data_IF_288560619174
#
_entry.id   IF_288560619174
#
_cell.length_a   1.000
_cell.length_b   1.000
_cell.length_c   1.000
_cell.angle_alpha   90.00
_cell.angle_beta   90.00
_cell.angle_gamma   90.00
#
_symmetry.space_group_name_H-M   'P 1'
#
loop_
_entity.id
_entity.type
_entity.pdbx_description
1 polymer ?
#
# COMPACT_ATOMS: atom_id res chain seq x y z
N UNK A 1 12.62 -6.65 -8.43
CA UNK A 1 11.89 -6.29 -7.77
C UNK A 1 10.25 -6.51 -8.42
N UNK A 2 9.83 -5.44 -9.49
CA UNK A 2 9.11 -5.26 -10.07
C UNK A 2 8.67 -5.88 -11.40
N UNK A 3 9.91 -6.48 -11.93
CA UNK A 3 9.59 -7.15 -13.30
C UNK A 3 8.91 -8.61 -13.31
N UNK A 4 8.34 -9.01 -12.13
CA UNK A 4 8.04 -10.31 -12.03
C UNK A 4 6.32 -10.61 -11.59
N UNK A 5 5.98 -9.32 -11.40
CA UNK A 5 4.27 -9.02 -11.56
C UNK A 5 3.63 -8.32 -12.84
N UNK A 6 4.51 -9.26 -13.96
CA UNK A 6 3.61 -9.22 -15.46
C UNK A 6 2.64 -9.51 -15.61
N UNK A 7 1.08 -8.81 -15.16
CA UNK A 7 0.14 -9.38 -15.13
C UNK A 7 0.01 -10.23 -16.83
N UNK A 8 -1.01 -11.18 -16.30
CA UNK A 8 -1.36 -12.13 -17.36
C UNK A 8 -1.75 -11.04 -18.22
N UNK A 9 -1.11 -12.03 -19.68
CA UNK A 9 -0.81 -11.06 -21.18
C UNK A 9 -2.14 -10.25 -20.96
N UNK A 10 -2.01 -9.19 -20.98
CA UNK A 10 -3.32 -8.14 -21.14
C UNK A 10 -3.51 -7.87 -22.30
N UNK A 11 -4.77 -7.72 -22.93
CA UNK A 11 -4.98 -7.42 -24.34
C UNK A 11 -5.21 -5.56 -24.36
N UNK A 12 -4.53 -5.11 -23.77
CA UNK A 12 -4.59 -3.68 -23.96
C UNK A 12 -3.51 -2.97 -24.94
N UNK A 13 -4.40 -1.97 -25.90
CA UNK A 13 -3.60 -1.19 -26.33
C UNK A 13 -2.97 -0.39 -25.51
N UNK A 14 -1.52 -0.86 -25.69
CA UNK A 14 -0.44 1.09 -24.67
C UNK A 14 -0.03 1.85 -25.77
N UNK A 15 -0.43 2.01 -27.12
CA UNK A 15 0.07 3.26 -27.74
C UNK A 15 1.75 2.97 -27.85
N UNK A 16 1.60 4.39 -28.51
CA UNK A 16 3.24 4.57 -28.61
C UNK A 16 4.04 4.91 -27.45
N UNK A 17 4.67 3.95 -27.03
CA UNK A 17 5.51 4.05 -25.70
C UNK A 17 7.11 4.35 -26.17
N UNK A 18 7.17 5.38 -25.25
CA UNK A 18 8.58 5.90 -25.45
C UNK A 18 9.73 5.65 -23.87
N UNK A 19 10.47 4.76 -24.19
CA UNK A 19 11.65 4.89 -23.28
C UNK A 19 12.52 6.13 -22.97
N UNK A 20 11.97 6.68 -21.68
CA UNK A 20 12.48 7.90 -20.91
C UNK A 20 13.51 7.95 -20.33
N UNK A 21 15.10 7.84 -20.44
CA UNK A 21 16.09 7.70 -19.54
C UNK A 21 16.16 9.40 -18.47
N UNK A 22 15.76 9.09 -17.11
CA UNK A 22 15.81 9.78 -16.38
C UNK A 22 16.21 9.50 -14.61
N UNK A 23 16.98 10.68 -13.93
CA UNK A 23 17.92 10.06 -13.15
C UNK A 23 16.82 9.84 -11.86
N UNK A 24 16.62 8.70 -11.50
CA UNK A 24 15.06 8.58 -10.14
C UNK A 24 15.72 8.53 -8.55
N UNK A 25 17.16 9.10 -8.95
CA UNK A 25 17.55 9.24 -7.83
C UNK A 25 17.42 11.08 -7.35
N UNK A 26 17.14 11.85 -8.48
CA UNK A 26 16.84 13.18 -8.11
C UNK A 26 15.44 13.43 -7.50
N UNK A 27 15.06 14.03 -6.80
CA UNK A 27 13.75 14.72 -5.86
C UNK A 27 13.14 14.84 -7.78
N UNK A 28 11.62 14.58 -7.69
CA UNK A 28 10.25 15.25 -8.84
C UNK A 28 9.56 16.14 -8.45
N UNK A 29 9.15 17.06 -8.69
CA UNK A 29 8.31 18.26 -8.69
C UNK A 29 6.92 17.82 -9.98
N UNK A 30 5.86 18.29 -9.50
CA UNK A 30 5.04 18.16 -10.58
C UNK A 30 4.93 18.73 -11.72
N UNK A 31 6.15 19.30 -11.83
CA UNK A 31 6.21 20.09 -13.59
C UNK A 31 7.61 18.90 -13.88
N UNK A 32 8.25 17.94 -13.32
CA UNK A 32 9.37 17.49 -13.27
C UNK A 32 8.46 15.69 -14.22
N UNK A 33 7.20 15.43 -12.81
CA UNK A 33 6.61 14.14 -13.31
C UNK A 33 5.71 14.71 -14.68
N UNK A 34 5.05 15.80 -14.77
CA UNK A 34 4.56 16.15 -16.07
C UNK A 34 5.60 16.33 -17.26
N UNK A 35 6.59 16.55 -17.05
CA UNK A 35 7.76 16.70 -18.22
C UNK A 35 7.87 14.81 -18.82
N UNK A 36 8.36 14.14 -17.81
CA UNK A 36 8.04 12.78 -17.59
C UNK A 36 7.04 12.21 -18.64
N UNK A 37 5.76 12.63 -18.12
CA UNK A 37 5.00 11.62 -18.59
C UNK A 37 4.51 12.20 -20.16
N UNK A 38 4.81 13.31 -20.66
CA UNK A 38 4.60 14.27 -21.79
C UNK A 38 5.86 13.05 -22.64
N UNK A 39 7.29 13.24 -22.25
CA UNK A 39 8.10 12.06 -23.02
C UNK A 39 7.77 11.00 -23.12
N UNK A 40 7.37 10.33 -21.84
CA UNK A 40 6.94 8.96 -22.36
C UNK A 40 5.89 8.77 -23.42
N UNK A 41 5.40 9.79 -23.83
CA UNK A 41 3.98 9.62 -24.73
C UNK A 41 2.81 9.69 -24.39
N UNK A 42 2.78 10.20 -22.93
CA UNK A 42 1.07 10.69 -22.65
C UNK A 42 0.70 12.24 -22.77
N UNK A 43 -0.26 12.08 -23.39
CA UNK A 43 -0.78 13.31 -23.41
C UNK A 43 -1.60 13.76 -22.57
N UNK A 44 -1.16 15.33 -22.31
CA UNK A 44 -2.28 15.94 -21.13
C UNK A 44 -3.65 16.16 -21.27
N UNK A 45 -4.57 15.69 -20.99
CA UNK A 45 -5.92 16.20 -21.19
C UNK A 45 -6.51 16.14 -22.63
N UNK A 46 -5.58 15.05 -23.14
CA UNK A 46 -6.11 13.94 -23.97
C UNK A 46 -7.26 13.31 -24.22
N UNK A 47 -8.08 13.46 -23.00
CA UNK A 47 -9.23 12.42 -22.35
C UNK A 47 -10.00 13.57 -21.70
N UNK A 48 -9.84 14.77 -21.09
CA UNK A 48 -10.25 15.75 -21.03
C UNK A 48 -12.23 16.26 -20.88
N UNK A 49 -12.52 14.96 -20.49
CA UNK A 49 -13.74 14.98 -20.92
C UNK A 49 -14.64 15.15 -19.11
N UNK A 50 -15.81 15.83 -18.93
CA UNK A 50 -16.48 15.94 -18.09
C UNK A 50 -16.62 14.10 -17.13
N UNK A 51 -17.13 13.02 -18.56
CA UNK A 51 -17.46 12.29 -18.13
C UNK A 51 -16.09 11.07 -17.79
N UNK A 52 -15.02 11.24 -18.22
CA UNK A 52 -13.90 10.56 -17.97
C UNK A 52 -12.92 11.08 -16.22
N UNK A 53 -13.48 11.99 -16.37
CA UNK A 53 -13.23 12.46 -15.00
C UNK A 53 -13.89 12.28 -13.91
N UNK A 54 -15.58 11.93 -13.72
CA UNK A 54 -16.32 11.89 -12.97
C UNK A 54 -15.90 9.97 -12.99
N UNK A 55 -15.23 9.18 -13.92
CA UNK A 55 -15.11 8.02 -13.84
C UNK A 55 -13.99 7.72 -12.22
N UNK A 56 -12.71 8.37 -13.05
CA UNK A 56 -11.79 8.26 -11.73
C UNK A 56 -11.93 8.88 -10.46
N UNK A 57 -12.61 10.25 -10.21
CA UNK A 57 -12.80 10.80 -9.09
C UNK A 57 -13.42 9.64 -7.86
N UNK A 58 -13.90 8.91 -8.02
CA UNK A 58 -14.58 7.83 -7.44
C UNK A 58 -13.45 6.59 -6.39
N UNK A 59 -12.62 6.05 -7.80
CA UNK A 59 -11.64 5.12 -7.49
C UNK A 59 -10.78 6.15 -6.64
N UNK A 60 -10.10 7.39 -6.72
CA UNK A 60 -9.53 8.20 -5.95
C UNK A 60 -10.10 8.44 -4.66
N UNK A 61 -11.02 8.60 -4.61
CA UNK A 61 -11.97 8.47 -3.16
C UNK A 61 -11.85 7.28 -2.20
N UNK A 62 -11.95 6.14 -2.66
CA UNK A 62 -11.98 4.82 -2.28
C UNK A 62 -10.10 4.41 -2.16
N UNK A 63 -9.75 4.35 -3.15
CA UNK A 63 -7.99 4.55 -2.66
C UNK A 63 -7.55 5.64 -1.63
N UNK A 64 -7.62 7.02 -1.62
CA UNK A 64 -7.27 7.27 -0.49
C UNK A 64 -7.68 6.63 0.61
N UNK A 65 -8.90 6.31 1.24
CA UNK A 65 -9.57 6.00 2.27
C UNK A 65 -9.29 4.76 2.62
N UNK A 66 -9.02 3.81 1.30
CA UNK A 66 -7.98 3.05 2.02
C UNK A 66 -6.62 2.64 2.39
N UNK A 67 -5.75 3.78 1.80
CA UNK A 67 -4.65 3.84 2.35
C UNK A 67 -4.36 4.71 3.59
N UNK A 68 -5.60 5.63 3.79
CA UNK A 68 -5.77 6.37 5.26
C UNK A 68 -6.35 5.13 6.12
N UNK A 69 -7.41 4.47 5.94
CA UNK A 69 -7.81 3.15 6.77
C UNK A 69 -6.49 2.12 7.34
N UNK A 70 -5.63 2.33 6.68
CA UNK A 70 -3.87 1.23 6.76
C UNK A 70 -3.76 2.33 7.75
N UNK A 71 -3.49 3.52 8.00
CA UNK A 71 -2.94 4.60 8.96
C UNK A 71 -4.17 4.22 10.25
N UNK A 72 -5.38 4.83 10.26
CA UNK A 72 -6.25 5.24 11.05
C UNK A 72 -6.35 3.84 12.12
N UNK A 73 -6.03 2.17 11.43
CA UNK A 73 -6.23 1.11 11.76
C UNK A 73 -4.52 1.45 12.26
N UNK A 74 -3.88 2.61 12.52
CA UNK A 74 -2.52 2.53 13.50
C UNK A 74 -3.15 3.38 15.08
N UNK A 75 -3.92 4.44 15.09
CA UNK A 75 -4.14 5.81 15.72
C UNK A 75 -5.90 5.80 16.45
N UNK A 76 -6.27 4.42 16.06
CA UNK A 76 -7.56 4.29 17.03
C UNK A 76 -8.44 5.70 16.84
N UNK A 77 -8.44 6.22 15.54
CA UNK A 77 -9.34 7.56 14.95
C UNK A 77 -9.48 7.39 13.76
N UNK A 78 -10.94 6.56 13.96
CA UNK A 78 -11.70 6.07 12.59
C UNK A 78 -12.48 6.82 11.52
N UNK A 79 -12.83 8.18 12.07
CA UNK A 79 -13.34 8.86 10.89
C UNK A 79 -12.43 10.52 10.64
N UNK A 80 -11.47 10.47 11.70
CA UNK A 80 -10.88 11.73 11.24
C UNK A 80 -9.90 12.10 9.88
N UNK A 81 -9.75 11.29 9.78
CA UNK A 81 -8.81 10.91 8.36
C UNK A 81 -8.93 10.36 7.18
N UNK A 82 -11.13 10.01 7.10
CA UNK A 82 -11.58 9.59 5.68
C UNK A 82 -11.46 10.80 4.58
N UNK A 83 -11.87 10.55 3.29
CA UNK A 83 -11.67 11.62 2.75
C UNK A 83 -13.81 11.42 2.38
N UNK A 84 -14.04 12.52 2.97
CA UNK A 84 -15.77 12.43 3.09
C UNK A 84 -16.07 13.06 1.60
N UNK A 85 -17.51 12.70 1.38
CA UNK A 85 -17.71 13.32 -0.44
C UNK A 85 -18.38 13.77 -0.25
N UNK A 86 -18.58 15.42 -0.56
CA UNK A 86 -19.43 16.63 -0.76
C UNK A 86 -20.16 16.26 -1.83
N UNK A 87 -20.39 15.73 -2.97
CA UNK A 87 -20.66 14.88 -3.78
C UNK A 87 -20.39 16.20 -5.01
N UNK A 88 -19.52 17.03 -4.75
CA UNK A 88 -18.84 17.55 -5.89
C UNK A 88 -17.75 16.93 -6.63
N UNK A 89 -17.48 16.84 -7.69
CA UNK A 89 -16.63 15.59 -8.01
C UNK A 89 -15.02 16.45 -8.21
N UNK A 90 -15.25 17.67 -8.68
CA UNK A 90 -13.52 18.62 -8.82
C UNK A 90 -13.61 18.09 -6.96
N UNK A 91 -13.81 18.89 -6.44
CA UNK A 91 -13.97 18.99 -4.74
C UNK A 91 -13.51 17.65 -4.24
N UNK A 92 -14.11 16.55 -4.36
CA UNK A 92 -13.75 15.00 -4.16
C UNK A 92 -12.59 14.64 -4.34
N UNK A 93 -11.90 14.89 -5.64
CA UNK A 93 -10.92 14.43 -6.29
C UNK A 93 -9.82 15.24 -5.88
N UNK A 94 -10.24 16.82 -5.32
CA UNK A 94 -8.69 17.76 -5.08
C UNK A 94 -8.49 16.94 -3.31
N UNK A 95 -9.64 16.65 -2.48
CA UNK A 95 -9.76 15.87 -1.37
C UNK A 95 -8.51 14.80 -1.27
N UNK A 96 -9.20 13.68 -2.45
CA UNK A 96 -8.82 12.49 -2.50
C UNK A 96 -6.95 12.91 -2.87
N UNK A 97 -6.86 13.55 -3.96
CA UNK A 97 -5.57 13.20 -4.10
C UNK A 97 -4.18 14.46 -3.26
N UNK A 98 -5.30 14.95 -2.59
CA UNK A 98 -4.26 16.15 -1.14
C UNK A 98 -4.00 14.44 -0.55
N UNK A 99 -4.66 13.70 0.17
CA UNK A 99 -4.57 13.67 0.85
C UNK A 99 -3.82 11.82 0.40
N UNK A 100 -3.71 11.54 -1.31
CA UNK A 100 -2.65 10.67 -1.57
C UNK A 100 -1.60 11.14 -1.36
N UNK A 101 -1.20 12.56 -1.74
CA UNK A 101 0.15 13.29 -2.00
C UNK A 101 0.74 13.45 -0.63
N UNK A 102 0.06 13.24 0.66
CA UNK A 102 0.59 13.72 1.74
C UNK A 102 2.16 12.48 2.12
N UNK A 103 2.99 13.20 2.97
CA UNK A 103 3.52 12.73 3.60
C UNK A 103 3.45 10.74 3.83
N UNK A 104 2.58 11.05 4.93
CA UNK A 104 2.06 9.44 4.94
C UNK A 104 2.18 7.77 4.10
N UNK A 105 1.73 8.40 2.85
CA UNK A 105 2.01 7.55 1.63
C UNK A 105 4.01 7.47 1.69
N UNK A 106 4.52 8.09 1.66
CA UNK A 106 5.70 8.11 1.12
C UNK A 106 6.41 7.23 2.58
N UNK A 107 5.54 7.63 3.73
CA UNK A 107 6.38 7.06 4.91
C UNK A 107 6.15 5.67 5.20
N UNK A 108 4.73 5.40 4.56
CA UNK A 108 4.48 3.65 5.00
C UNK A 108 5.04 2.97 3.53
N UNK A 109 5.49 3.61 2.67
CA UNK A 109 6.40 3.25 1.30
C UNK A 109 6.39 1.95 1.74
N UNK A 110 7.57 1.98 2.51
CA UNK A 110 8.20 -0.02 2.92
C UNK A 110 7.55 -0.89 3.08
N UNK A 111 6.45 -0.35 4.13
CA UNK A 111 5.57 -1.51 4.39
C UNK A 111 4.32 -1.60 3.16
N UNK A 112 3.95 -0.56 2.57
CA UNK A 112 2.72 -0.94 1.82
C UNK A 112 3.05 -1.98 0.63
N UNK A 113 1.97 -3.17 0.31
CA UNK A 113 2.47 -3.72 -0.71
C UNK A 113 2.52 -3.02 -2.05
N UNK A 114 3.67 -3.82 -3.32
CA UNK A 114 3.97 -3.18 -4.07
C UNK A 114 2.25 -2.19 -4.84
N UNK A 115 1.48 -3.69 -4.85
CA UNK A 115 0.38 -2.86 -5.51
C UNK A 115 -0.49 -1.56 -5.19
N UNK A 116 -0.12 -1.20 -4.16
CA UNK A 116 -1.10 -0.02 -3.45
C UNK A 116 -0.12 1.23 -4.72
N UNK A 117 1.61 1.35 -4.89
CA UNK A 117 1.79 1.92 -5.56
C UNK A 117 1.74 1.94 -7.16
N UNK A 118 1.75 0.43 -7.52
CA UNK A 118 1.02 1.01 -8.85
C UNK A 118 -0.43 1.41 -9.02
N UNK A 119 -1.33 0.85 -8.03
CA UNK A 119 -2.44 1.83 -8.11
C UNK A 119 -2.00 2.97 -8.22
N UNK A 120 -1.47 3.75 -7.50
CA UNK A 120 -1.21 5.41 -7.07
C UNK A 120 -0.61 5.45 -8.46
N UNK A 121 0.47 4.82 -8.81
CA UNK A 121 0.95 5.44 -10.25
C UNK A 121 0.14 5.44 -11.22
N UNK A 122 -1.14 4.28 -11.55
CA UNK A 122 -1.88 4.21 -12.40
C UNK A 122 -2.74 6.03 -12.24
N UNK A 123 -3.34 5.73 -11.44
CA UNK A 123 -4.31 6.89 -10.80
C UNK A 123 -3.74 8.54 -11.20
N UNK A 124 -2.33 8.60 -10.73
CA UNK A 124 -1.93 9.72 -11.46
C UNK A 124 -1.16 10.23 -12.57
N UNK A 125 -0.69 8.83 -13.45
CA UNK A 125 -1.28 9.45 -15.41
C UNK A 125 -2.93 9.38 -15.60
N UNK A 126 -3.85 8.57 -14.69
CA UNK A 126 -4.87 8.69 -15.33
C UNK A 126 -5.55 10.63 -14.78
N UNK A 127 -5.02 11.17 -14.04
CA UNK A 127 -5.18 12.52 -13.72
C UNK A 127 -4.64 13.28 -14.47
N UNK A 128 -3.55 13.09 -14.90
CA UNK A 128 -2.53 13.77 -16.03
C UNK A 128 -3.20 13.58 -17.30
N UNK A 129 -3.86 12.32 -17.96
CA UNK A 129 -4.41 12.33 -19.57
C UNK A 129 -5.97 13.26 -19.14
N UNK A 130 -6.53 12.75 -18.05
CA UNK A 130 -8.05 13.91 -18.20
C UNK A 130 -7.62 14.80 -17.92
N UNK A 131 -6.20 15.56 -17.19
CA UNK A 131 -6.46 17.11 -17.50
C UNK A 131 -6.59 17.61 -16.00
N UNK A 132 -7.03 16.46 -15.28
CA UNK A 132 -6.65 17.17 -13.89
C UNK A 132 -5.72 17.81 -13.08
N UNK A 133 -5.79 18.85 -12.19
CA UNK A 133 -4.91 19.67 -11.59
C UNK A 133 -4.24 18.45 -10.58
N UNK A 134 -2.79 18.74 -10.05
CA UNK A 134 -2.42 18.65 -8.64
C UNK A 134 -2.19 17.12 -8.76
N UNK A 135 -2.48 16.16 -10.00
CA UNK A 135 -1.60 14.88 -10.14
C UNK A 135 -0.38 14.57 -9.46
N UNK A 136 0.56 15.96 -9.64
CA UNK A 136 1.93 15.53 -8.91
C UNK A 136 2.22 16.45 -7.46
N UNK A 137 0.93 16.54 -6.67
CA UNK A 137 1.02 17.31 -5.60
C UNK A 137 1.64 16.66 -4.42
N UNK A 138 2.51 17.38 -3.82
CA UNK A 138 2.99 16.91 -2.63
C UNK A 138 4.29 15.99 -2.41
N UNK A 139 4.34 15.00 -1.88
CA UNK A 139 5.58 13.90 -2.25
C UNK A 139 5.50 12.96 -3.32
N UNK A 140 3.90 12.91 -3.92
CA UNK A 140 3.67 11.93 -4.72
C UNK A 140 4.17 11.99 -6.29
N UNK A 141 5.11 12.48 -7.10
CA UNK A 141 6.45 12.26 -7.69
C UNK A 141 7.39 11.98 -7.23
N UNK A 142 7.83 11.79 -5.87
CA UNK A 142 8.98 11.23 -5.14
C UNK A 142 8.34 9.71 -4.88
N UNK A 143 7.68 9.79 -4.72
CA UNK A 143 6.40 8.33 -4.09
C UNK A 143 6.03 7.31 -5.44
N UNK A 144 6.30 7.96 -6.42
CA UNK A 144 5.65 6.91 -8.02
C UNK A 144 6.70 7.20 -8.89
N UNK A 145 7.45 7.83 -8.82
CA UNK A 145 8.52 7.77 -9.96
C UNK A 145 9.20 6.56 -10.29
N UNK A 146 9.95 5.71 -9.24
CA UNK A 146 10.23 4.33 -9.44
C UNK A 146 9.67 3.36 -10.16
N UNK A 147 8.56 3.57 -9.34
CA UNK A 147 7.34 2.42 -10.04
C UNK A 147 7.07 2.72 -11.28
N UNK A 148 6.55 4.24 -11.71
CA UNK A 148 6.69 5.09 -13.45
C UNK A 148 7.19 4.29 -14.14
N UNK A 149 8.44 4.91 -13.68
CA UNK A 149 9.37 4.27 -14.90
C UNK A 149 9.85 2.74 -15.11
N UNK A 150 9.36 1.73 -14.19
CA UNK A 150 9.69 0.24 -14.33
C UNK A 150 8.33 0.09 -15.01
N UNK A 151 7.09 0.55 -15.20
CA UNK A 151 6.23 0.22 -15.53
C UNK A 151 5.78 0.63 -16.64
N UNK A 152 6.45 2.21 -17.25
CA UNK A 152 6.32 3.02 -18.11
C UNK A 152 5.29 2.05 -19.34
N UNK A 153 5.92 0.92 -19.89
CA UNK A 153 5.47 0.44 -21.08
C UNK A 153 4.53 -0.71 -20.89
N UNK A 154 3.95 -0.48 -19.67
CA UNK A 154 2.68 -1.71 -19.17
C UNK A 154 1.76 -0.12 -19.01
N UNK A 155 1.41 1.03 -18.81
CA UNK A 155 0.92 1.86 -18.70
C UNK A 155 -0.04 2.37 -19.68
N UNK A 156 -1.40 1.50 -20.27
CA UNK A 156 -2.06 2.46 -21.42
C UNK A 156 -2.66 4.03 -21.41
N UNK A 157 -1.60 4.37 -23.01
CA UNK A 157 -1.78 5.81 -22.95
C UNK A 157 -3.16 6.32 -23.94
N UNK A 158 -4.32 5.47 -23.96
CA UNK A 158 -5.61 6.04 -23.66
C UNK A 158 -6.19 5.99 -22.37
N UNK A 159 -7.21 6.79 -22.33
CA UNK A 159 -8.45 6.69 -20.42
C UNK A 159 -8.87 5.54 -20.77
N UNK A 160 -9.52 5.11 -21.90
CA UNK A 160 -11.02 3.74 -21.43
C UNK A 160 -9.57 2.60 -20.95
N UNK A 161 -8.42 2.07 -21.70
CA UNK A 161 -7.85 1.22 -21.80
C UNK A 161 -7.33 1.32 -19.76
N UNK A 162 -6.73 2.86 -19.84
CA UNK A 162 -5.79 3.10 -18.80
C UNK A 162 -6.94 2.55 -17.72
N UNK A 163 -8.38 3.62 -17.80
CA UNK A 163 -8.91 3.27 -16.79
C UNK A 163 -9.77 1.44 -16.44
N UNK A 164 -10.05 0.55 -17.41
CA UNK A 164 -10.19 -1.39 -17.45
C UNK A 164 -8.67 -1.56 -16.46
N UNK A 165 -7.41 -0.63 -16.95
CA UNK A 165 -6.53 -1.84 -16.02
C UNK A 165 -6.21 -1.08 -14.90
N UNK A 166 -6.86 0.24 -14.40
CA UNK A 166 -6.84 0.71 -13.04
C UNK A 166 -8.02 0.13 -12.12
N UNK A 167 -9.05 -0.64 -12.56
CA UNK A 167 -10.25 -1.04 -12.04
C UNK A 167 -9.91 -2.64 -12.19
N UNK A 168 -8.85 -3.33 -13.12
CA UNK A 168 -8.28 -4.92 -12.78
C UNK A 168 -7.28 -4.82 -11.65
N UNK A 169 -6.47 -3.90 -11.83
CA UNK A 169 -5.42 -3.94 -10.77
C UNK A 169 -6.67 -3.56 -9.12
N UNK A 170 -7.19 -2.76 -9.61
CA UNK A 170 -8.18 -2.76 -7.99
C UNK A 170 -9.02 -3.78 -7.15
N UNK A 171 -9.54 -4.42 -8.16
CA UNK A 171 -10.12 -5.45 -8.27
C UNK A 171 -9.74 -6.60 -7.56
N UNK A 172 -8.26 -7.02 -8.64
CA UNK A 172 -7.58 -8.32 -8.14
C UNK A 172 -6.79 -8.24 -6.95
N UNK A 173 -6.12 -6.84 -6.63
CA UNK A 173 -5.42 -6.68 -5.41
C UNK A 173 -6.33 -6.36 -4.17
N UNK A 174 -7.09 -5.40 -4.30
CA UNK A 174 -7.99 -4.54 -3.31
C UNK A 174 -9.68 -5.43 -2.76
N UNK A 175 -10.41 -5.43 -4.12
CA UNK A 175 -11.34 -5.80 -3.94
C UNK A 175 -12.32 -7.23 -3.64
N UNK A 176 -11.53 -8.48 -4.77
CA UNK A 176 -11.51 -9.67 -4.38
C UNK A 176 -10.94 -9.87 -2.62
N UNK A 177 -9.69 -9.65 -2.57
CA UNK A 177 -9.07 -9.96 -1.21
C UNK A 177 -10.36 -9.30 0.06
N UNK A 178 -10.71 -8.44 -0.24
CA UNK A 178 -11.46 -7.48 0.95
C UNK A 178 -13.21 -8.92 1.01
N UNK A 179 -13.66 -9.18 -0.55
CA UNK A 179 -14.86 -10.38 -0.36
C UNK A 179 -13.90 -11.88 0.14
N UNK A 180 -12.51 -11.79 0.31
CA UNK A 180 -12.37 -13.66 0.86
C UNK A 180 -12.40 -13.14 2.33
N UNK A 181 -12.64 -11.80 3.14
CA UNK A 181 -12.42 -11.73 4.53
C UNK A 181 -13.78 -12.23 4.82
N UNK A 182 -14.97 -12.16 4.40
CA UNK A 182 -16.47 -12.67 4.76
C UNK A 182 -16.70 -14.48 4.53
N UNK A 183 -15.64 -14.67 3.93
CA UNK A 183 -15.53 -16.16 4.03
C UNK A 183 -15.37 -16.61 4.89
N UNK A 184 -16.52 -17.73 5.34
CA UNK A 184 -15.53 -18.61 6.82
C UNK A 184 -14.72 -19.92 5.89
N UNK A 185 -13.60 -19.93 6.26
CA UNK A 185 -12.93 -21.00 5.79
C UNK A 185 -12.72 -22.49 6.51
N UNK A 186 -13.62 -23.26 5.71
CA UNK A 186 -13.55 -24.35 6.50
C UNK A 186 -12.43 -25.95 5.48
N UNK A 187 -12.08 -26.79 6.16
CA UNK A 187 -11.22 -27.33 5.10
C UNK A 187 -11.75 -27.72 3.66
N UNK A 188 -13.03 -28.18 3.23
CA UNK A 188 -13.55 -28.28 2.02
C UNK A 188 -13.37 -26.62 0.96
N UNK A 189 -13.74 -25.89 1.44
CA UNK A 189 -14.15 -24.37 0.99
C UNK A 189 -12.59 -24.21 0.64
N UNK A 190 -11.24 -24.53 1.82
CA UNK A 190 -9.92 -24.15 1.69
C UNK A 190 -9.22 -24.86 0.47
N UNK A 191 -9.89 -26.55 0.46
CA UNK A 191 -9.53 -27.13 -0.71
C UNK A 191 -9.90 -27.05 -1.80
N UNK A 192 -11.07 -26.72 -2.11
CA UNK A 192 -11.56 -26.38 -3.62
C UNK A 192 -11.37 -24.79 -4.01
N UNK A 193 -10.76 -24.09 -2.75
CA UNK A 193 -10.25 -22.42 -2.88
C UNK A 193 -8.72 -22.78 -3.66
N UNK A 194 -8.10 -23.91 -3.28
CA UNK A 194 -6.78 -24.16 -3.49
C UNK A 194 -6.80 -25.23 -4.97
N UNK A 195 -7.52 -25.94 -4.89
CA UNK A 195 -7.84 -26.50 -6.39
C UNK A 195 -8.37 -25.82 -7.68
N UNK A 196 -9.33 -24.74 -7.30
CA UNK A 196 -9.44 -24.05 -8.20
C UNK A 196 -8.98 -22.67 -8.45
N UNK A 197 -8.01 -22.08 -7.20
CA UNK A 197 -7.59 -20.97 -7.61
C UNK A 197 -6.29 -21.05 -8.54
N UNK A 198 -5.93 -20.45 -9.15
CA UNK A 198 -4.90 -19.80 -9.81
C UNK A 198 -3.14 -20.56 -9.18
N UNK A 199 -3.34 -20.65 -7.88
CA UNK A 199 -2.44 -21.08 -6.98
C UNK A 199 -1.92 -22.31 -6.72
N UNK A 200 -3.11 -23.36 -7.36
CA UNK A 200 -2.21 -24.53 -7.45
C UNK A 200 -2.31 -24.99 -9.18
N UNK A 201 -2.76 -24.09 -9.61
CA UNK A 201 -2.75 -24.35 -11.29
C UNK A 201 -1.59 -24.14 -11.40
N UNK A 202 -0.39 -23.17 -10.79
CA UNK A 202 1.19 -23.29 -10.80
C UNK A 202 1.74 -23.97 -11.10
N UNK A 203 2.22 -24.27 -11.75
CA UNK A 203 3.83 -24.75 -12.05
C UNK A 203 4.40 -24.92 -10.83
N UNK A 204 5.08 -25.67 -10.15
CA UNK A 204 6.36 -25.57 -9.18
C UNK A 204 7.06 -24.60 -9.62
N UNK A 205 7.48 -24.41 -11.15
CA UNK A 205 8.31 -23.78 -11.49
C UNK A 205 8.27 -22.48 -11.89
N UNK A 206 6.72 -21.31 -11.39
CA UNK A 206 6.23 -19.97 -11.76
C UNK A 206 6.94 -19.19 -11.33
N UNK A 207 7.37 -19.12 -9.68
CA UNK A 207 8.41 -18.91 -8.55
C UNK A 207 9.45 -20.06 -8.72
N UNK A 208 10.69 -19.30 -9.49
CA UNK A 208 11.75 -20.17 -8.91
C UNK A 208 12.71 -20.20 -7.60
N UNK A 209 12.71 -21.33 -7.02
CA UNK A 209 13.55 -21.53 -6.02
C UNK A 209 14.61 -20.93 -5.75
N UNK A 210 14.39 -19.07 -6.04
CA UNK A 210 15.55 -18.27 -5.57
C UNK A 210 15.61 -17.91 -3.92
N UNK A 211 16.58 -17.27 -3.42
CA UNK A 211 16.97 -16.55 -2.39
C UNK A 211 16.07 -15.94 -1.99
N UNK A 212 15.73 -14.72 -3.21
CA UNK A 212 14.87 -14.17 -2.69
C UNK A 212 13.44 -14.28 -2.35
N UNK A 213 13.00 -15.30 -3.10
CA UNK A 213 11.39 -15.88 -2.83
C UNK A 213 11.68 -16.27 -1.94
N UNK A 214 12.57 -17.11 -1.38
CA UNK A 214 12.72 -17.37 0.08
C UNK A 214 12.63 -16.79 1.06
N UNK A 215 13.39 -15.65 0.77
CA UNK A 215 13.72 -14.67 2.28
C UNK A 215 12.22 -13.81 2.39
N UNK A 216 11.35 -13.56 1.09
CA UNK A 216 9.93 -13.12 0.95
C UNK A 216 8.83 -14.12 2.13
N UNK A 217 9.09 -15.32 1.68
CA UNK A 217 8.15 -16.60 2.63
C UNK A 217 8.82 -16.51 3.57
N UNK A 218 10.18 -16.38 4.64
CA UNK A 218 10.81 -15.80 5.90
C UNK A 218 10.10 -14.44 6.24
N UNK A 219 9.74 -13.42 5.74
CA UNK A 219 9.24 -12.29 6.10
C UNK A 219 7.90 -12.27 6.22
N UNK A 220 7.17 -12.98 5.11
CA UNK A 220 5.90 -13.11 5.42
C UNK A 220 5.33 -13.82 6.67
N UNK A 221 5.75 -14.98 6.89
CA UNK A 221 5.45 -15.77 7.95
C UNK A 221 5.95 -14.72 9.35
N UNK A 222 7.23 -14.49 9.50
CA UNK A 222 7.64 -13.51 10.57
C UNK A 222 6.31 -12.18 10.68
N UNK A 223 5.93 -11.67 9.57
CA UNK A 223 4.77 -10.68 9.97
C UNK A 223 3.73 -10.78 10.22
N UNK A 224 2.92 -12.52 9.55
CA UNK A 224 1.91 -12.93 10.04
C UNK A 224 1.91 -12.87 11.70
N UNK A 225 2.86 -13.59 12.21
CA UNK A 225 3.20 -13.56 13.54
C UNK A 225 3.36 -12.77 14.02
N UNK A 226 4.00 -11.86 13.78
CA UNK A 226 4.28 -10.57 14.25
C UNK A 226 3.68 -9.60 14.74
N UNK A 227 1.95 -9.37 13.75
CA UNK A 227 1.34 -9.04 13.64
C UNK A 227 -0.04 -9.42 13.85
N UNK A 228 -0.59 -10.90 13.86
CA UNK A 228 -1.23 -11.69 13.98
C UNK A 228 -1.23 -12.52 15.31
N UNK A 229 -0.60 -12.66 15.41
CA UNK A 229 0.07 -14.26 16.64
C UNK A 229 0.16 -13.63 17.98
N UNK A 230 1.44 -12.70 18.05
CA UNK A 230 1.63 -12.16 19.17
C UNK A 230 1.02 -11.62 19.56
N UNK A 231 0.67 -9.79 19.31
CA UNK A 231 -0.28 -9.30 19.11
C UNK A 231 -1.98 -9.83 20.04
N UNK A 232 -2.59 -10.88 19.45
CA UNK A 232 -3.65 -11.79 19.24
C UNK A 232 -3.94 -12.15 20.91
N UNK A 233 -2.26 -12.80 21.69
CA UNK A 233 -1.84 -13.35 22.94
C UNK A 233 -0.96 -13.45 23.47
N UNK A 234 -1.26 -11.87 24.26
CA UNK A 234 -0.24 -11.26 24.76
C UNK A 234 0.06 -11.73 26.17
N UNK A 235 -0.54 -12.74 26.82
CA UNK A 235 -0.67 -13.68 27.82
C UNK A 235 0.56 -14.86 27.33
N UNK A 236 0.82 -15.11 26.44
CA UNK A 236 2.18 -15.90 26.01
C UNK A 236 3.05 -15.48 25.11
N UNK A 237 3.35 -14.38 24.69
CA UNK A 237 4.41 -13.32 24.07
C UNK A 237 4.37 -12.11 24.19
N UNK A 238 5.71 -11.78 23.95
CA UNK A 238 5.71 -10.63 24.69
C UNK A 238 6.30 -9.34 23.10
N UNK A 239 6.60 -8.37 23.30
CA UNK A 239 6.64 -7.21 22.45
C UNK A 239 8.11 -7.45 22.41
N UNK A 240 9.33 -7.89 23.02
CA UNK A 240 10.27 -8.26 22.64
C UNK A 240 10.67 -9.63 21.93
N UNK A 241 9.86 -10.73 22.07
CA UNK A 241 9.94 -11.95 21.50
C UNK A 241 9.43 -11.43 19.97
N UNK A 242 8.14 -10.56 19.38
CA UNK A 242 7.78 -9.71 18.03
C UNK A 242 8.83 -9.26 17.61
N UNK A 243 9.86 -8.73 18.12
CA UNK A 243 11.10 -7.92 17.89
C UNK A 243 12.66 -9.44 17.52
N UNK A 244 12.61 -9.85 18.32
CA UNK A 244 13.73 -10.89 18.29
C UNK A 244 13.51 -11.42 16.78
N UNK A 245 11.90 -12.36 17.36
CA UNK A 245 11.68 -12.87 15.90
C UNK A 245 11.44 -12.72 14.57
N UNK A 246 11.67 -11.05 14.45
CA UNK A 246 11.90 -10.69 13.42
C UNK A 246 13.36 -10.39 12.70
N UNK A 247 14.13 -10.16 13.68
CA UNK A 247 15.60 -10.33 13.59
C UNK A 247 16.34 -11.52 13.41
N UNK A 248 15.89 -12.88 13.81
CA UNK A 248 16.31 -13.81 13.83
C UNK A 248 16.22 -14.74 12.53
N UNK A 249 17.86 -14.77 12.32
CA UNK A 249 17.85 -15.52 10.97
C UNK A 249 17.12 -16.71 11.11
N UNK A 250 16.12 -17.47 9.94
CA UNK A 250 15.88 -19.25 9.96
C UNK A 250 15.48 -19.34 8.11
N UNK A 251 15.07 -20.25 8.19
CA UNK A 251 14.48 -21.17 6.56
C UNK A 251 13.30 -20.89 6.41
N UNK A 252 12.71 -20.71 5.22
CA UNK A 252 11.38 -20.77 5.17
C UNK A 252 10.35 -22.00 5.59
N UNK A 253 11.08 -23.04 5.74
CA UNK A 253 10.29 -23.90 6.22
C UNK A 253 10.08 -23.83 7.70
N UNK A 254 11.23 -23.33 8.42
CA UNK A 254 11.00 -23.27 9.69
C UNK A 254 10.23 -22.00 10.11
N UNK A 255 10.22 -20.99 9.44
CA UNK A 255 9.12 -20.24 9.72
C UNK A 255 7.85 -19.93 9.59
N UNK A 256 7.47 -21.28 8.14
CA UNK A 256 6.21 -21.54 8.16
C UNK A 256 5.82 -22.29 9.02
N UNK A 257 6.45 -23.32 9.52
CA UNK A 257 6.34 -24.13 10.91
C UNK A 257 6.10 -24.02 11.85
N UNK A 258 7.18 -23.01 12.42
CA UNK A 258 6.83 -22.04 13.77
C UNK A 258 5.78 -21.42 13.79
N UNK A 259 5.39 -20.08 12.54
CA UNK A 259 3.85 -19.74 12.58
C UNK A 259 2.94 -20.46 12.52
N UNK A 260 2.60 -21.35 11.84
CA UNK A 260 1.87 -22.77 12.21
C UNK A 260 1.67 -23.21 13.30
N UNK A 261 2.44 -23.36 14.20
CA UNK A 261 2.51 -23.62 15.52
C UNK A 261 2.56 -22.72 17.00
N UNK A 262 2.42 -21.81 16.27
CA UNK A 262 2.04 -20.74 17.34
C UNK A 262 0.54 -20.25 16.74
N UNK A 263 0.24 -20.08 15.68
CA UNK A 263 -1.47 -20.28 15.47
C UNK A 263 -2.54 -21.17 15.62
N UNK A 264 -2.25 -22.03 15.40
CA UNK A 264 -2.68 -23.54 15.94
C UNK A 264 -3.64 -23.57 17.11
N UNK A 265 -2.78 -23.26 18.32
CA UNK A 265 -3.42 -23.36 19.61
C UNK A 265 -4.91 -22.67 19.64
N UNK A 266 -4.99 -21.22 19.05
CA UNK A 266 -5.95 -20.37 19.07
C UNK A 266 -6.80 -20.00 17.50
N UNK A 267 -6.82 -21.34 16.83
CA UNK A 267 -7.38 -21.20 15.84
C UNK A 267 -8.48 -21.48 15.67
N UNK A 268 -9.33 -21.37 16.75
CA UNK A 268 -10.80 -21.69 17.16
C UNK A 268 -11.30 -20.73 18.17
N UNK A 269 -10.04 -19.47 18.38
CA UNK A 269 -10.86 -18.07 18.88
C UNK A 269 -10.72 -17.31 17.51
N UNK A 270 -11.34 -17.70 16.55
CA UNK A 270 -11.27 -16.52 15.32
C UNK A 270 -11.79 -15.59 15.87
N UNK A 271 -12.65 -15.08 16.32
CA UNK A 271 -14.49 -14.22 16.22
C UNK A 271 -12.96 -13.33 17.07
N UNK A 272 -12.26 -13.68 18.18
CA UNK A 272 -11.60 -12.46 19.11
C UNK A 272 -10.15 -11.90 18.03
N UNK A 273 -9.55 -12.87 17.19
CA UNK A 273 -8.80 -12.39 16.73
C UNK A 273 -8.90 -11.54 15.50
N UNK A 274 -10.00 -11.20 14.94
CA UNK A 274 -10.39 -10.05 14.15
C UNK A 274 -10.50 -8.92 14.81
N UNK A 275 -10.92 -8.85 15.59
CA UNK A 275 -10.72 -7.30 16.44
C UNK A 275 -9.41 -7.57 17.09
N UNK A 276 -8.93 -7.92 17.36
CA UNK A 276 -7.76 -7.80 18.85
C UNK A 276 -6.87 -7.51 17.53
N UNK A 277 -6.59 -8.72 16.32
CA UNK A 277 -5.56 -8.22 14.99
C UNK A 277 -5.68 -6.82 14.61
N UNK A 278 -6.44 -5.95 14.42
CA UNK A 278 -6.40 -4.61 13.97
C UNK A 278 -5.74 -3.44 15.10
N UNK A 279 -6.47 -3.78 16.65
CA UNK A 279 -5.71 -3.11 17.77
C UNK A 279 -4.21 -3.27 17.86
N UNK A 280 -3.97 -4.29 17.79
CA UNK A 280 -1.94 -4.78 17.97
C UNK A 280 -1.55 -4.82 16.80
N UNK A 281 -2.01 -4.55 15.30
CA UNK A 281 -0.98 -4.52 14.37
C UNK A 281 -0.75 -2.78 14.78
N UNK A 282 -1.28 -2.01 15.49
CA UNK A 282 -1.56 -0.42 15.60
C UNK A 282 0.04 -0.59 17.13
N UNK A 283 -0.39 -1.21 18.08
CA UNK A 283 0.65 -1.10 19.24
C UNK A 283 2.42 -2.10 18.25
N UNK A 284 1.99 -3.12 17.85
CA UNK A 284 3.65 -3.03 17.16
C UNK A 284 3.73 -2.11 15.92
N UNK A 285 2.93 -2.18 15.06
CA UNK A 285 3.28 -0.72 14.13
C UNK A 285 4.33 0.82 15.35
N UNK A 286 3.42 1.11 15.73
CA UNK A 286 4.14 1.95 16.68
C UNK A 286 5.55 2.13 17.49
N UNK A 287 5.68 0.48 18.22
CA UNK A 287 6.68 0.30 18.81
C UNK A 287 7.56 0.03 17.70
N UNK A 288 7.29 -0.76 16.42
CA UNK A 288 8.43 -0.48 15.40
C UNK A 288 8.95 0.35 15.12
N UNK A 289 8.04 1.63 14.99
CA UNK A 289 8.29 2.87 13.74
C UNK A 289 9.10 3.80 15.49
N UNK A 290 8.94 3.73 16.42
CA UNK A 290 9.35 4.07 17.83
C UNK A 290 10.81 3.59 17.69
N UNK A 291 10.45 1.90 17.51
CA UNK A 291 12.33 1.69 17.33
C UNK A 291 13.21 2.37 16.08
N UNK A 292 12.70 2.26 15.19
CA UNK A 292 13.35 1.83 13.95
C UNK A 292 13.96 3.87 14.12
N UNK A 293 12.90 4.83 14.87
CA UNK A 293 13.32 6.21 15.02
C UNK A 293 14.56 6.27 15.84
N UNK A 294 14.43 5.59 16.93
CA UNK A 294 15.28 5.37 18.00
C UNK A 294 16.76 5.02 17.15
N UNK A 295 16.82 3.74 16.75
CA UNK A 295 18.10 2.62 15.94
C UNK A 295 18.33 4.24 14.78
N UNK A 296 17.61 4.78 14.18
CA UNK A 296 18.39 6.08 13.04
C UNK A 296 18.54 7.44 13.82
N UNK A 297 18.31 7.66 15.44
CA UNK A 297 19.01 8.77 16.52
C UNK A 297 20.39 7.82 16.97
N UNK A 298 20.19 6.51 16.97
CA UNK A 298 21.63 6.06 17.98
C UNK A 298 22.54 6.50 16.34
N UNK A 299 22.53 5.66 14.99
CA UNK A 299 23.42 5.05 13.90
C UNK A 299 23.53 6.69 13.57
N UNK A 300 22.51 7.28 13.46
CA UNK A 300 23.19 8.67 11.98
C UNK A 300 23.43 10.27 13.62
N UNK A 301 22.92 10.37 14.74
CA UNK A 301 23.03 11.45 15.53
C UNK A 301 21.90 12.80 14.95
N UNK A 302 20.65 12.53 14.20
CA UNK A 302 19.88 12.84 13.66
C UNK A 302 18.78 13.27 14.89
N UNK A 303 18.83 13.87 15.74
CA UNK A 303 17.82 14.10 16.67
C UNK A 303 16.60 14.43 15.97
N UNK A 304 15.74 13.39 15.84
CA UNK A 304 14.30 14.21 15.14
C UNK A 304 13.46 14.57 15.93
N UNK A 305 13.81 15.53 16.85
CA UNK A 305 13.21 16.39 17.96
C UNK A 305 12.92 17.39 17.25
N UNK A 306 13.68 17.97 16.05
CA UNK A 306 13.41 19.31 15.90
C UNK A 306 11.82 19.61 15.08
N UNK A 307 11.41 18.91 14.00
CA UNK A 307 10.84 18.65 13.28
C UNK A 307 9.63 17.44 13.61
N UNK A 308 9.25 17.25 14.70
CA UNK A 308 8.20 16.23 14.69
C UNK A 308 7.58 17.24 16.30
N UNK A 309 8.13 17.00 16.88
CA UNK A 309 7.96 17.87 18.29
C UNK A 309 6.95 19.53 18.13
N UNK A 310 7.33 20.53 16.96
CA UNK A 310 6.80 21.63 16.65
C UNK A 310 4.78 20.80 16.23
N UNK A 311 4.62 19.70 15.66
CA UNK A 311 3.71 19.62 14.94
C UNK A 311 2.76 18.74 16.29
N UNK A 312 3.78 17.97 17.33
CA UNK A 312 3.22 17.62 18.69
C UNK A 312 2.12 18.35 19.43
N UNK A 313 3.27 19.61 20.03
CA UNK A 313 2.73 20.67 20.96
C UNK A 313 1.94 21.40 20.24
N UNK A 314 1.90 21.95 19.37
CA UNK A 314 0.51 22.98 18.28
C UNK A 314 -0.42 22.41 18.42
N UNK A 315 -0.22 20.87 17.99
CA UNK A 315 -1.85 20.36 17.87
C UNK A 315 -2.23 19.74 20.01
N UNK A 316 -1.08 19.81 20.60
CA UNK A 316 -1.53 19.43 22.09
C UNK A 316 -2.58 20.68 22.80
N UNK A 317 -1.45 22.08 22.03
CA UNK A 317 -2.00 23.12 23.00
C UNK A 317 -3.74 23.67 22.15
N UNK A 318 -3.71 23.22 20.78
CA UNK A 318 -5.44 23.46 20.55
C UNK A 318 -6.62 22.68 21.06
N UNK A 319 -6.03 21.71 21.52
CA UNK A 319 -6.88 20.65 21.75
C UNK A 319 -6.99 20.95 23.64
N UNK A 320 -6.29 21.23 24.22
CA UNK A 320 -6.76 21.79 25.80
C UNK A 320 -7.28 22.92 25.75
N UNK A 321 -6.93 23.92 25.20
CA UNK A 321 -7.61 25.42 25.24
C UNK A 321 -8.70 25.61 24.86
N UNK A 322 -9.87 24.64 24.21
CA UNK A 322 -11.32 24.62 24.57
C UNK A 322 -12.50 23.87 25.51
N UNK A 323 -11.32 23.90 27.14
CA UNK A 323 -12.13 24.04 27.98
C UNK A 323 -11.80 25.06 28.63
N UNK A 324 -12.28 26.46 28.79
CA UNK A 324 -12.44 27.56 28.68
C UNK A 324 -13.01 28.09 27.93
#
# INVERSE_FOLDING_TARGET
MLKDLALDKDDYDYGNVIDVQVDIDKEWTEEILGQYLKDAGFVRGSDNTPSNKARLTPVCVVFANRVFLQVASFQNKDEALQVQRSGNGLEDYNKAFKAIGSPILKLLYPFLPPSIIWLATLLVVGAYITGLPGYGRGTLPNTVKRCLVAMNREIPRNHSNLMDKIMYVWNRFHCLPDYQRLVEWNQAKLTQYLKNNTLRQYSTTRYPSTQDNWDRIVILCKLMTTLIVVPNNPQHYSPEFALNFLLEGESAQSAMIRMGRMALPHWDQQDKWVGNSIASLQETVTYLVNLVNQQIEANYGLSTQSHCHTMSVNFINSTFGMFY
#
